data_IF_748514340505
#
_entry.id   IF_748514340505
#
_cell.length_a   1.000
_cell.length_b   1.000
_cell.length_c   1.000
_cell.angle_alpha   90.00
_cell.angle_beta   90.00
_cell.angle_gamma   90.00
#
_symmetry.space_group_name_H-M   'P 1'
#
loop_
_entity.id
_entity.type
_entity.pdbx_description
1 polymer ?
#
# COMPACT_ATOMS: atom_id res chain seq x y z
N UNK A 1 -62.76 33.21 23.24
CA UNK A 1 -63.93 32.97 22.67
C UNK A 1 -64.09 32.00 21.43
N UNK A 2 -64.49 30.89 21.79
CA UNK A 2 -65.14 29.88 21.16
C UNK A 2 -64.52 29.54 19.81
N UNK A 3 -64.21 28.06 19.40
CA UNK A 3 -64.92 26.58 19.26
C UNK A 3 -65.97 26.40 17.98
N UNK A 4 -65.22 26.01 17.23
CA UNK A 4 -65.98 25.16 15.62
C UNK A 4 -67.45 25.50 15.98
N UNK A 5 -67.38 25.15 14.19
CA UNK A 5 -68.16 23.63 13.85
C UNK A 5 -67.58 22.90 12.56
N UNK A 6 -67.70 21.66 11.83
CA UNK A 6 -67.95 20.50 11.76
C UNK A 6 -69.09 20.87 10.78
N UNK A 7 -68.74 19.85 9.62
CA UNK A 7 -70.13 18.73 8.91
C UNK A 7 -69.48 18.70 7.35
N UNK A 8 -69.22 17.15 7.66
CA UNK A 8 -70.01 16.20 6.60
C UNK A 8 -70.35 16.49 5.09
N UNK A 9 -69.83 15.45 4.71
CA UNK A 9 -70.38 14.36 3.46
C UNK A 9 -71.67 14.56 2.71
N UNK A 10 -71.70 13.48 1.61
CA UNK A 10 -71.24 13.09 0.61
C UNK A 10 -72.04 13.01 -0.86
N UNK A 11 -71.72 12.23 -1.71
CA UNK A 11 -72.34 12.23 -3.07
C UNK A 11 -71.78 12.72 -4.25
N UNK A 12 -71.45 11.73 -5.26
CA UNK A 12 -71.65 10.88 -6.07
C UNK A 12 -71.78 11.33 -7.53
N UNK A 13 -71.53 11.20 -8.42
CA UNK A 13 -71.63 10.66 -9.71
C UNK A 13 -70.63 10.38 -10.87
N UNK A 14 -71.06 9.31 -11.63
CA UNK A 14 -69.82 8.84 -12.60
C UNK A 14 -70.37 9.66 -14.14
N UNK A 15 -69.76 10.01 -15.27
CA UNK A 15 -69.83 9.97 -16.37
C UNK A 15 -68.44 9.55 -17.33
N UNK A 16 -68.38 8.48 -18.11
CA UNK A 16 -67.66 7.91 -18.91
C UNK A 16 -67.47 8.70 -20.21
N UNK A 17 -66.23 8.86 -20.90
CA UNK A 17 -66.34 8.16 -22.06
C UNK A 17 -65.17 9.27 -22.89
N UNK A 18 -64.40 8.27 -23.55
CA UNK A 18 -63.53 8.15 -25.19
C UNK A 18 -62.28 9.41 -24.81
N UNK A 19 -60.96 8.60 -25.79
CA UNK A 19 -60.34 8.92 -26.44
C UNK A 19 -60.12 10.12 -27.08
N UNK A 20 -59.09 10.00 -26.52
CA UNK A 20 -57.48 10.66 -27.84
C UNK A 20 -56.21 10.11 -27.94
N UNK A 21 -56.04 9.04 -28.34
CA UNK A 21 -54.32 8.80 -28.65
C UNK A 21 -53.48 9.50 -28.99
N UNK A 22 -52.45 10.31 -28.45
CA UNK A 22 -51.30 10.46 -28.92
C UNK A 22 -50.60 10.19 -28.63
N UNK A 23 -49.62 9.19 -29.44
CA UNK A 23 -48.40 8.42 -29.29
C UNK A 23 -47.09 9.72 -29.28
N UNK A 24 -46.82 9.62 -28.40
CA UNK A 24 -45.60 10.39 -28.00
C UNK A 24 -44.58 9.58 -27.89
N UNK A 25 -43.45 9.39 -29.11
CA UNK A 25 -41.89 8.09 -28.63
C UNK A 25 -41.32 9.29 -28.05
N UNK A 26 -41.52 9.41 -26.70
CA UNK A 26 -40.19 9.58 -25.87
C UNK A 26 -39.21 8.61 -25.80
N UNK A 27 -37.94 8.23 -26.55
CA UNK A 27 -36.99 7.19 -26.44
C UNK A 27 -36.42 7.62 -24.87
N UNK A 28 -35.95 6.51 -24.12
CA UNK A 28 -36.04 6.46 -23.21
C UNK A 28 -34.31 7.19 -23.71
N UNK A 29 -33.35 8.13 -22.97
CA UNK A 29 -31.87 8.57 -23.15
C UNK A 29 -31.36 6.81 -22.90
N UNK A 30 -30.32 6.35 -22.98
CA UNK A 30 -29.34 5.65 -22.18
C UNK A 30 -29.43 5.83 -21.10
N UNK A 31 -30.29 5.60 -20.01
CA UNK A 31 -29.14 5.76 -18.75
C UNK A 31 -27.95 4.98 -18.66
N UNK A 32 -26.82 5.95 -18.85
CA UNK A 32 -25.58 5.35 -18.30
C UNK A 32 -25.84 4.80 -16.39
N UNK A 33 -25.97 3.35 -16.17
CA UNK A 33 -25.88 3.00 -14.99
C UNK A 33 -24.57 2.99 -15.14
N UNK A 34 -24.22 3.89 -13.59
CA UNK A 34 -23.15 3.67 -13.21
C UNK A 34 -22.35 2.45 -13.14
N UNK A 35 -21.01 1.93 -13.41
CA UNK A 35 -20.37 1.15 -13.08
C UNK A 35 -21.21 0.03 -11.83
N UNK A 36 -21.59 -1.00 -11.87
CA UNK A 36 -22.15 -1.65 -11.05
C UNK A 36 -20.44 -1.88 -10.34
N UNK A 37 -20.37 -1.60 -9.41
CA UNK A 37 -18.98 -2.61 -8.03
C UNK A 37 -19.65 -3.60 -8.32
N UNK A 38 -18.77 -4.66 -9.29
CA UNK A 38 -18.51 -6.43 -9.68
C UNK A 38 -18.05 -6.88 -8.37
N UNK A 39 -18.68 -7.25 -7.09
CA UNK A 39 -18.27 -7.94 -6.01
C UNK A 39 -17.58 -9.05 -6.49
N UNK A 40 -18.20 -9.66 -7.31
CA UNK A 40 -17.95 -11.40 -7.16
C UNK A 40 -16.81 -11.57 -8.35
N UNK A 41 -15.79 -10.97 -8.69
CA UNK A 41 -14.92 -11.26 -9.68
C UNK A 41 -15.24 -11.02 -11.02
N UNK A 42 -16.16 -10.47 -11.09
CA UNK A 42 -16.87 -10.64 -12.30
C UNK A 42 -16.25 -9.52 -12.90
N UNK A 43 -15.96 -9.79 -14.53
CA UNK A 43 -15.21 -8.38 -15.52
C UNK A 43 -16.72 -7.77 -16.22
N UNK A 44 -16.64 -7.01 -16.89
CA UNK A 44 -15.85 -5.94 -16.59
C UNK A 44 -16.01 -5.44 -15.10
N UNK A 45 -14.58 -4.98 -14.52
CA UNK A 45 -14.14 -4.51 -13.57
C UNK A 45 -13.75 -2.77 -13.58
N UNK A 46 -14.55 -1.90 -12.69
CA UNK A 46 -13.99 -0.64 -12.60
C UNK A 46 -13.36 -0.21 -11.45
N UNK A 47 -11.61 0.07 -11.38
CA UNK A 47 -11.28 0.54 -10.11
C UNK A 47 -11.01 2.10 -10.36
N UNK A 48 -11.63 2.38 -8.71
CA UNK A 48 -10.84 4.10 -8.89
C UNK A 48 -9.25 4.10 -8.01
N UNK A 49 -8.73 4.75 -8.65
CA UNK A 49 -7.12 5.52 -8.22
C UNK A 49 -7.15 7.14 -8.21
N UNK A 50 -5.75 7.02 -7.69
CA UNK A 50 -5.32 8.41 -7.98
C UNK A 50 -5.38 9.55 -9.23
N UNK A 51 -4.89 8.36 -9.94
CA UNK A 51 -5.62 9.11 -11.18
C UNK A 51 -6.38 9.25 -11.99
N UNK A 52 -7.71 8.93 -11.60
CA UNK A 52 -9.09 8.64 -11.79
C UNK A 52 -9.61 7.21 -11.70
N UNK A 53 -10.38 6.67 -12.34
CA UNK A 53 -10.96 5.43 -13.00
C UNK A 53 -10.19 4.53 -14.27
N UNK A 54 -10.36 3.27 -13.80
CA UNK A 54 -9.79 2.19 -14.56
C UNK A 54 -10.66 1.03 -14.92
N UNK A 55 -11.03 1.51 -16.30
CA UNK A 55 -12.27 -0.49 -16.33
C UNK A 55 -10.90 -1.50 -16.84
N UNK A 56 -11.04 -2.52 -16.57
CA UNK A 56 -10.44 -3.95 -17.06
C UNK A 56 -11.73 -4.72 -17.52
N UNK A 57 -11.61 -4.97 -18.81
CA UNK A 57 -12.72 -5.68 -19.81
C UNK A 57 -13.04 -6.79 -19.37
N UNK A 58 -11.66 -7.67 -19.35
CA UNK A 58 -11.94 -9.39 -19.10
C UNK A 58 -11.00 -9.72 -18.11
N UNK A 59 -10.81 -10.63 -18.10
CA UNK A 59 -9.69 -11.39 -16.56
C UNK A 59 -8.48 -11.20 -17.34
N UNK A 60 -7.13 -10.78 -16.38
CA UNK A 60 -6.08 -10.42 -17.16
C UNK A 60 -5.55 -11.82 -17.03
N UNK A 61 -4.62 -11.90 -18.84
CA UNK A 61 -3.75 -12.77 -18.88
C UNK A 61 -2.40 -12.97 -18.94
N UNK A 62 -1.67 -11.64 -19.06
CA UNK A 62 -0.90 -11.22 -19.27
C UNK A 62 -0.05 -9.99 -18.32
N UNK A 63 -0.03 -10.10 -17.23
CA UNK A 63 -0.03 -8.90 -16.00
C UNK A 63 1.45 -8.09 -15.71
N UNK A 64 2.05 -6.95 -15.81
CA UNK A 64 3.08 -6.39 -15.85
C UNK A 64 2.30 -6.05 -14.63
N UNK A 65 3.62 -6.40 -13.67
CA UNK A 65 3.62 -5.68 -12.10
C UNK A 65 5.06 -4.43 -11.98
N UNK A 66 4.64 -3.29 -11.13
CA UNK A 66 5.91 -2.55 -11.46
C UNK A 66 5.92 -2.25 -10.37
N UNK A 67 4.87 -2.43 -9.23
CA UNK A 67 5.50 -2.35 -7.72
C UNK A 67 5.83 -3.92 -6.87
N UNK A 68 6.74 -3.60 -6.30
CA UNK A 68 7.06 -5.39 -5.11
C UNK A 68 5.91 -5.43 -4.14
N UNK A 69 4.74 -4.93 -3.95
CA UNK A 69 3.79 -5.19 -3.56
C UNK A 69 2.65 -5.48 -4.41
N UNK A 70 2.56 -5.30 -5.24
CA UNK A 70 2.01 -5.51 -6.54
C UNK A 70 1.86 -6.91 -6.98
N UNK A 71 3.52 -7.59 -7.52
CA UNK A 71 4.45 -8.68 -7.61
C UNK A 71 4.08 -9.54 -6.47
N UNK A 72 4.01 -9.13 -5.17
CA UNK A 72 3.60 -10.20 -4.38
C UNK A 72 2.53 -10.34 -4.37
N UNK A 73 1.53 -10.05 -4.26
CA UNK A 73 0.03 -10.26 -4.09
C UNK A 73 -0.07 -11.17 -5.58
N UNK A 74 -0.03 -10.88 -6.57
CA UNK A 74 0.22 -11.42 -8.14
C UNK A 74 0.54 -12.53 -8.19
N UNK A 75 1.77 -13.10 -7.39
CA UNK A 75 2.56 -13.91 -7.60
C UNK A 75 1.86 -15.15 -6.30
N UNK A 76 1.46 -14.64 -5.28
CA UNK A 76 0.90 -15.13 -4.32
C UNK A 76 -0.33 -15.97 -4.72
N UNK A 77 -1.02 -15.31 -5.59
CA UNK A 77 -2.29 -15.86 -5.95
C UNK A 77 -2.68 -16.58 -7.23
N UNK A 78 -1.07 -16.58 -8.12
CA UNK A 78 -0.63 -17.59 -9.14
C UNK A 78 -1.15 -16.62 -10.45
N UNK A 79 -1.03 -15.51 -10.27
CA UNK A 79 -1.93 -14.57 -11.34
C UNK A 79 -0.72 -14.58 -12.42
N UNK A 80 -0.83 -14.40 -14.33
CA UNK A 80 -0.14 -14.35 -14.76
C UNK A 80 0.67 -13.70 -15.08
N UNK A 81 1.84 -13.35 -14.20
CA UNK A 81 2.82 -12.19 -14.47
C UNK A 81 3.75 -12.40 -15.80
N UNK A 82 3.63 -11.75 -16.63
CA UNK A 82 5.31 -11.28 -17.61
C UNK A 82 6.12 -10.61 -17.51
N UNK A 83 5.98 -9.94 -16.58
CA UNK A 83 6.88 -8.88 -16.31
C UNK A 83 6.99 -8.35 -15.27
N UNK A 84 8.16 -7.76 -14.54
CA UNK A 84 7.94 -7.49 -12.74
C UNK A 84 9.03 -6.48 -12.48
N UNK A 85 8.90 -5.64 -11.78
CA UNK A 85 9.71 -4.33 -11.36
C UNK A 85 11.31 -5.46 -10.54
N UNK A 86 12.21 -4.73 -11.30
CA UNK A 86 13.49 -5.03 -10.98
C UNK A 86 13.91 -5.03 -8.82
N UNK A 87 14.31 -5.76 -8.32
CA UNK A 87 14.10 -6.00 -7.14
C UNK A 87 15.67 -4.69 -6.71
N UNK A 88 15.21 -4.57 -5.19
CA UNK A 88 16.24 -3.32 -5.09
C UNK A 88 17.66 -3.90 -4.56
N UNK A 89 17.83 -5.68 -4.75
CA UNK A 89 19.54 -5.93 -5.13
C UNK A 89 19.86 -5.66 -5.96
N UNK A 90 19.01 -5.84 -7.18
CA UNK A 90 19.03 -5.39 -8.70
C UNK A 90 19.60 -6.88 -9.14
N UNK A 91 18.95 -7.69 -8.72
CA UNK A 91 19.13 -9.31 -8.77
C UNK A 91 18.13 -9.92 -9.77
N UNK A 92 17.15 -9.21 -9.92
CA UNK A 92 15.73 -9.81 -10.72
C UNK A 92 14.61 -9.43 -10.04
N UNK A 93 13.82 -9.77 -10.61
CA UNK A 93 12.07 -9.79 -9.86
C UNK A 93 12.22 -10.30 -8.50
N UNK A 94 12.82 -11.22 -8.24
CA UNK A 94 12.22 -12.24 -6.94
C UNK A 94 12.53 -11.42 -5.78
N UNK A 95 11.72 -11.59 -5.07
CA UNK A 95 11.34 -11.44 -3.24
C UNK A 95 11.43 -12.57 -2.74
N UNK A 96 12.48 -11.79 -1.24
CA UNK A 96 13.22 -13.25 -0.53
C UNK A 96 12.01 -13.94 -0.01
N UNK A 97 11.21 -13.39 0.42
CA UNK A 97 10.02 -14.12 0.70
C UNK A 97 8.78 -15.05 0.25
N UNK A 98 9.21 -14.92 -1.13
CA UNK A 98 8.21 -16.12 -2.17
C UNK A 98 9.61 -17.02 -2.98
N UNK A 99 8.72 -18.07 -3.75
CA UNK A 99 9.74 -18.92 -4.83
C UNK A 99 9.80 -17.73 -5.71
N UNK A 100 11.23 -18.47 -6.33
CA UNK A 100 11.58 -17.78 -7.58
C UNK A 100 10.53 -17.71 -8.41
N UNK A 101 10.49 -16.62 -9.35
CA UNK A 101 9.74 -16.86 -10.41
C UNK A 101 10.17 -17.47 -11.70
N UNK A 102 9.59 -17.51 -12.59
CA UNK A 102 9.84 -18.66 -13.93
C UNK A 102 10.66 -17.65 -14.85
N UNK A 103 11.25 -18.35 -15.44
CA UNK A 103 12.69 -17.55 -15.82
C UNK A 103 12.21 -16.67 -17.33
N UNK A 104 10.94 -16.95 -17.49
CA UNK A 104 10.20 -16.49 -18.45
C UNK A 104 9.83 -14.76 -17.93
N UNK A 105 9.89 -14.83 -16.37
CA UNK A 105 9.15 -13.44 -15.76
C UNK A 105 10.59 -12.46 -15.74
N UNK A 106 10.86 -11.56 -16.95
CA UNK A 106 12.12 -10.59 -17.02
C UNK A 106 11.73 -9.41 -15.91
N UNK A 107 12.94 -8.98 -15.57
CA UNK A 107 12.92 -7.94 -14.62
C UNK A 107 12.51 -6.54 -15.62
N UNK A 108 12.14 -5.85 -15.09
CA UNK A 108 11.82 -4.08 -15.77
C UNK A 108 12.72 -3.15 -14.66
N UNK A 109 13.83 -2.73 -14.87
CA UNK A 109 14.40 -2.21 -14.49
C UNK A 109 13.90 -0.63 -14.38
N UNK A 110 13.55 0.22 -13.24
CA UNK A 110 12.74 1.60 -13.38
C UNK A 110 14.20 2.53 -12.18
N UNK A 111 14.45 2.83 -13.37
CA UNK A 111 15.41 4.36 -13.04
C UNK A 111 14.53 5.43 -12.72
N UNK A 112 14.61 6.16 -11.18
CA UNK A 112 13.38 7.59 -10.97
C UNK A 112 13.94 8.34 -12.15
N UNK A 113 13.15 9.27 -12.97
CA UNK A 113 11.67 9.35 -12.57
C UNK A 113 10.75 8.33 -12.89
N UNK A 114 11.31 7.58 -13.97
CA UNK A 114 9.84 6.54 -14.79
C UNK A 114 10.65 5.21 -15.41
N UNK A 115 9.32 4.07 -15.60
CA UNK A 115 9.78 3.32 -16.21
C UNK A 115 9.55 3.26 -17.73
N UNK A 116 10.69 2.90 -18.50
CA UNK A 116 10.33 2.86 -19.79
C UNK A 116 8.81 2.26 -20.36
N UNK A 117 8.25 2.97 -21.10
CA UNK A 117 7.25 2.48 -21.51
C UNK A 117 7.49 1.66 -23.06
N UNK A 118 8.22 1.96 -23.22
CA UNK A 118 8.84 0.95 -24.98
C UNK A 118 9.00 -0.11 -24.35
N UNK A 119 9.94 -0.53 -23.05
CA UNK A 119 10.19 -2.17 -22.41
C UNK A 119 8.89 -2.52 -21.62
N UNK A 120 7.93 -2.00 -20.80
CA UNK A 120 6.63 -2.61 -20.80
C UNK A 120 5.84 -2.67 -21.74
N UNK A 121 6.06 -2.28 -22.92
CA UNK A 121 5.21 -2.11 -24.02
C UNK A 121 5.82 -3.58 -24.69
N UNK A 122 6.70 -4.18 -24.88
CA UNK A 122 7.30 -5.35 -25.35
C UNK A 122 6.55 -6.47 -24.36
N UNK A 123 6.40 -6.39 -23.14
CA UNK A 123 5.89 -7.66 -22.50
C UNK A 123 4.13 -7.72 -22.93
N UNK A 124 3.66 -6.88 -23.82
CA UNK A 124 2.20 -7.07 -24.16
C UNK A 124 0.90 -7.42 -23.35
N UNK A 125 1.01 -6.62 -21.87
CA UNK A 125 0.31 -6.90 -21.00
C UNK A 125 -1.05 -6.25 -21.06
N UNK A 126 -2.11 -6.89 -21.01
CA UNK A 126 -3.43 -6.80 -21.07
C UNK A 126 -3.81 -6.20 -19.35
N UNK A 127 -2.87 -5.72 -18.52
CA UNK A 127 -2.95 -5.03 -17.26
C UNK A 127 -1.31 -5.10 -16.92
N UNK A 128 -1.81 -3.44 -16.14
CA UNK A 128 -0.51 -3.10 -15.27
C UNK A 128 -0.92 -2.67 -14.08
N UNK A 129 0.04 -3.19 -13.02
CA UNK A 129 -0.24 -3.30 -11.82
C UNK A 129 0.61 -2.11 -11.24
N UNK A 130 0.35 -1.07 -10.66
CA UNK A 130 1.41 -0.33 -10.15
C UNK A 130 0.65 0.49 -8.75
N UNK A 131 0.06 0.04 -7.99
CA UNK A 131 -0.31 0.27 -6.68
C UNK A 131 0.59 1.00 -5.99
N UNK A 132 2.08 -0.13 -5.88
CA UNK A 132 3.02 0.30 -5.24
C UNK A 132 4.02 0.83 -6.01
N UNK A 133 3.87 1.29 -6.89
CA UNK A 133 4.93 1.84 -8.30
C UNK A 133 5.56 2.97 -7.67
N UNK A 134 6.21 3.07 -7.00
CA UNK A 134 6.88 4.92 -6.85
C UNK A 134 7.52 5.38 -7.69
N UNK A 135 8.01 4.73 -8.93
CA UNK A 135 8.04 5.59 -9.58
C UNK A 135 7.30 6.48 -11.07
N UNK A 136 5.52 5.69 -10.69
CA UNK A 136 4.81 6.61 -11.13
C UNK A 136 4.39 7.66 -10.15
N UNK A 137 5.18 8.77 -10.51
CA UNK A 137 5.14 9.52 -9.29
C UNK A 137 4.09 11.02 -10.12
N UNK A 138 3.52 11.37 -11.60
CA UNK A 138 2.91 11.78 -12.37
C UNK A 138 2.08 11.38 -13.07
N UNK A 139 1.09 12.38 -13.37
CA UNK A 139 0.01 12.06 -14.59
C UNK A 139 0.79 11.85 -16.04
N UNK A 140 1.72 12.45 -16.13
CA UNK A 140 2.56 11.94 -17.72
C UNK A 140 3.20 10.71 -17.82
N UNK A 141 3.73 10.06 -16.57
CA UNK A 141 4.37 8.83 -16.50
C UNK A 141 2.94 7.95 -16.44
N UNK A 142 1.60 7.50 -15.42
CA UNK A 142 0.83 6.83 -15.97
C UNK A 142 0.51 7.04 -17.16
N UNK A 143 -0.04 8.37 -18.20
CA UNK A 143 -0.56 8.52 -19.53
C UNK A 143 0.16 7.60 -20.20
N UNK A 144 1.36 7.14 -20.05
CA UNK A 144 2.16 6.93 -21.15
C UNK A 144 1.91 5.42 -20.51
N UNK A 145 1.71 4.60 -19.90
CA UNK A 145 1.63 3.42 -19.39
C UNK A 145 0.28 3.12 -19.83
N UNK A 146 -1.11 3.68 -19.61
CA UNK A 146 -1.87 3.77 -19.67
C UNK A 146 -2.17 3.86 -21.40
N UNK A 147 -1.21 4.27 -22.07
CA UNK A 147 -1.22 4.03 -23.33
C UNK A 147 -1.45 3.00 -24.09
N UNK A 148 -0.83 2.24 -22.87
CA UNK A 148 -0.49 0.63 -23.44
C UNK A 148 -1.60 -0.25 -23.05
N UNK A 149 -2.00 -0.42 -21.89
CA UNK A 149 -2.80 -1.35 -20.96
C UNK A 149 -3.63 -0.77 -19.95
N UNK A 150 -4.58 -1.38 -19.51
CA UNK A 150 -5.11 -0.58 -18.22
C UNK A 150 -3.95 -0.61 -16.84
N UNK A 151 -4.14 0.36 -16.37
CA UNK A 151 -2.98 0.73 -15.56
C UNK A 151 -3.54 0.97 -13.89
N UNK A 152 -3.72 -0.17 -12.87
CA UNK A 152 -4.09 0.43 -11.33
C UNK A 152 -2.91 0.94 -10.75
N UNK A 153 -3.34 2.47 -10.65
CA UNK A 153 -2.55 3.01 -9.53
C UNK A 153 -3.20 3.48 -8.09
N UNK A 154 -1.98 3.85 -6.97
CA UNK A 154 -2.18 3.80 -5.52
C UNK A 154 -3.79 4.39 -5.54
N UNK A 155 -4.33 3.99 -4.44
CA UNK A 155 -5.96 4.16 -4.45
C UNK A 155 -6.19 5.95 -4.17
N UNK A 156 -5.14 6.53 -3.46
CA UNK A 156 -5.36 8.15 -3.25
C UNK A 156 -3.93 8.32 -3.27
N UNK A 157 -2.39 7.63 -2.41
CA UNK A 157 -1.30 8.32 -2.88
C UNK A 157 -0.59 7.07 -2.35
N UNK A 158 1.19 7.16 -2.59
CA UNK A 158 1.66 6.22 -2.18
C UNK A 158 2.01 6.12 -1.13
N UNK A 159 2.02 4.85 -0.37
CA UNK A 159 1.74 4.17 1.36
C UNK A 159 0.76 4.97 1.98
N UNK A 160 -0.67 5.63 1.55
CA UNK A 160 -1.50 6.67 2.16
C UNK A 160 -2.73 5.36 2.89
N UNK A 161 -2.55 3.92 1.90
CA UNK A 161 -3.56 3.31 2.36
C UNK A 161 -2.93 1.76 3.14
N UNK A 162 -3.78 1.29 3.49
CA UNK A 162 -3.39 -0.05 4.12
C UNK A 162 -2.46 -1.21 3.52
N UNK A 163 -1.81 -1.84 4.20
CA UNK A 163 -1.20 -2.82 3.46
C UNK A 163 -2.51 -3.91 2.61
N UNK A 164 -3.45 -3.96 3.31
CA UNK A 164 -4.73 -4.72 3.07
C UNK A 164 -5.58 -4.19 2.11
N UNK A 165 -5.57 -2.57 1.57
CA UNK A 165 -6.54 -2.38 1.30
C UNK A 165 -5.74 -2.30 -0.44
N UNK A 166 -4.42 -1.64 -0.61
CA UNK A 166 -3.42 -2.00 -1.50
C UNK A 166 -3.83 -3.69 -2.01
N UNK A 167 -3.35 -4.48 -1.11
CA UNK A 167 -4.12 -5.70 -1.45
C UNK A 167 -4.98 -5.75 -1.98
N UNK A 168 -6.32 -5.37 -1.60
CA UNK A 168 -7.70 -5.81 -2.28
C UNK A 168 -7.76 -5.42 -3.22
N UNK A 169 -7.22 -4.06 -3.49
CA UNK A 169 -7.28 -3.06 -4.91
C UNK A 169 -6.19 -4.09 -6.13
N UNK A 170 -5.28 -4.04 -5.51
CA UNK A 170 -4.77 -5.64 -6.24
C UNK A 170 -5.57 -6.68 -7.07
N UNK A 171 -5.89 -7.15 -5.77
CA UNK A 171 -7.01 -8.71 -6.10
C UNK A 171 -8.39 -8.56 -6.82
N UNK A 172 -8.55 -7.17 -6.55
CA UNK A 172 -10.18 -6.40 -7.54
C UNK A 172 -9.80 -6.58 -8.89
N UNK A 173 -8.27 -5.92 -9.18
CA UNK A 173 -8.24 -5.83 -10.61
C UNK A 173 -7.72 -7.21 -11.39
N UNK A 174 -7.21 -8.28 -10.83
CA UNK A 174 -6.89 -9.24 -11.53
C UNK A 174 -7.81 -10.77 -11.11
N UNK A 175 -8.98 -9.97 -10.25
CA UNK A 175 -10.22 -11.12 -10.00
C UNK A 175 -9.89 -12.26 -9.26
N UNK A 176 -9.32 -11.96 -8.43
CA UNK A 176 -8.64 -13.08 -7.26
C UNK A 176 -8.72 -12.47 -5.65
N UNK A 177 -9.88 -11.80 -5.70
CA UNK A 177 -10.48 -11.09 -4.37
C UNK A 177 -10.73 -12.35 -3.10
N UNK A 178 -11.27 -13.93 -3.26
CA UNK A 178 -11.41 -14.40 -2.05
C UNK A 178 -9.82 -15.23 -1.55
N UNK A 179 -8.83 -15.14 -2.82
CA UNK A 179 -7.81 -15.64 -1.99
C UNK A 179 -7.27 -14.58 -1.55
N UNK A 180 -6.96 -12.67 -1.83
CA UNK A 180 -6.26 -12.26 -1.36
C UNK A 180 -6.88 -11.67 0.30
N UNK A 181 -8.02 -12.19 0.15
CA UNK A 181 -8.77 -12.15 1.70
C UNK A 181 -8.65 -13.44 2.41
N UNK A 182 -8.05 -14.31 2.42
CA UNK A 182 -7.46 -15.56 2.31
C UNK A 182 -5.74 -15.00 3.34
N UNK A 183 -4.88 -14.32 2.30
CA UNK A 183 -3.60 -14.03 2.47
C UNK A 183 -3.94 -12.44 3.54
N UNK A 184 -4.39 -11.55 3.44
CA UNK A 184 -5.14 -10.96 4.42
C UNK A 184 -5.16 -11.20 5.79
N UNK A 185 -5.88 -12.10 6.06
CA UNK A 185 -6.47 -12.83 7.04
C UNK A 185 -5.20 -13.56 7.93
N UNK A 186 -4.53 -14.35 6.89
CA UNK A 186 -3.31 -15.30 7.80
C UNK A 186 -2.27 -14.38 7.94
N UNK A 187 -1.88 -13.23 7.61
CA UNK A 187 -1.06 -11.87 7.80
C UNK A 187 -1.73 -11.63 9.21
N UNK A 188 -2.71 -11.62 9.02
CA UNK A 188 -3.78 -10.59 10.69
C UNK A 188 -3.57 -11.22 11.98
N UNK A 189 -3.69 -12.77 11.61
CA UNK A 189 -3.31 -14.13 12.23
C UNK A 189 -2.18 -13.75 13.05
N UNK A 190 -1.05 -14.04 11.85
CA UNK A 190 0.63 -14.05 12.60
C UNK A 190 1.07 -12.98 13.43
N UNK A 191 0.43 -12.20 12.89
CA UNK A 191 0.33 -10.27 13.63
C UNK A 191 0.27 -10.56 15.02
N UNK A 192 -0.88 -10.81 15.41
CA UNK A 192 -1.67 -10.98 15.94
C UNK A 192 -0.95 -12.23 16.87
N UNK A 193 -0.74 -13.38 16.48
CA UNK A 193 0.01 -13.96 17.06
C UNK A 193 1.27 -13.54 17.88
N UNK A 194 2.45 -12.94 17.44
CA UNK A 194 3.73 -12.22 17.71
C UNK A 194 3.17 -11.16 18.87
N UNK A 195 2.22 -10.91 18.98
CA UNK A 195 1.99 -9.69 20.02
C UNK A 195 1.53 -10.23 21.22
N UNK A 196 0.77 -11.30 20.86
CA UNK A 196 0.11 -12.60 21.97
C UNK A 196 1.38 -12.95 22.90
N UNK A 197 2.10 -13.46 21.51
CA UNK A 197 3.42 -13.78 22.55
C UNK A 197 4.51 -13.20 23.30
N UNK A 198 4.60 -11.77 22.65
CA UNK A 198 5.13 -11.05 23.37
C UNK A 198 4.40 -10.06 23.68
N UNK A 199 4.04 -10.14 24.99
CA UNK A 199 3.01 -8.68 25.76
C UNK A 199 3.59 -7.76 26.11
N UNK A 200 5.20 -7.83 26.43
CA UNK A 200 5.50 -6.93 26.66
C UNK A 200 6.27 -5.70 25.73
N UNK A 201 5.70 -5.70 24.70
CA UNK A 201 5.98 -5.01 23.35
C UNK A 201 4.81 -3.57 23.72
N UNK A 202 3.69 -4.07 24.36
CA UNK A 202 2.71 -3.28 24.51
C UNK A 202 3.12 -1.31 25.25
N UNK A 203 3.03 -0.95 24.04
CA UNK A 203 3.42 0.94 24.71
C UNK A 203 4.64 0.90 24.61
N UNK A 204 5.85 0.15 24.57
CA UNK A 204 7.01 0.22 23.82
C UNK A 204 7.26 1.08 22.82
N UNK A 205 8.45 2.01 22.38
CA UNK A 205 8.42 2.75 21.26
C UNK A 205 9.80 2.23 20.52
N UNK A 206 9.48 2.33 19.31
CA UNK A 206 10.13 2.32 18.18
C UNK A 206 10.15 3.38 16.91
N UNK A 207 11.76 3.21 16.57
CA UNK A 207 11.83 4.51 15.45
C UNK A 207 12.38 3.16 14.14
N UNK A 208 11.65 3.74 13.17
CA UNK A 208 12.38 2.82 11.93
C UNK A 208 13.07 4.02 10.89
N UNK A 209 14.07 4.13 10.24
CA UNK A 209 15.08 5.10 9.56
C UNK A 209 15.92 4.43 8.94
N UNK A 210 16.68 5.50 7.78
CA UNK A 210 17.75 5.16 6.31
C UNK A 210 18.27 6.46 6.84
N UNK A 211 19.90 5.58 7.26
CA UNK A 211 21.05 6.04 6.91
C UNK A 211 21.38 6.78 5.53
N UNK A 212 21.10 8.12 5.07
CA UNK A 212 21.67 8.75 3.66
C UNK A 212 22.16 9.89 3.68
N UNK A 213 23.56 9.18 3.67
CA UNK A 213 24.84 11.04 3.63
C UNK A 213 24.25 11.22 4.97
N UNK A 214 23.91 12.63 5.08
CA UNK A 214 23.89 14.00 6.31
C UNK A 214 22.78 13.98 7.28
N UNK A 215 21.67 12.86 6.56
CA UNK A 215 20.38 13.14 6.96
C UNK A 215 19.61 11.62 7.32
N UNK A 216 18.85 11.63 8.36
CA UNK A 216 18.68 10.27 8.53
C UNK A 216 16.70 10.39 8.61
N UNK A 217 16.26 9.97 7.40
CA UNK A 217 14.67 9.99 7.15
C UNK A 217 14.51 9.08 8.16
N UNK A 218 13.22 9.35 9.08
CA UNK A 218 12.57 8.76 9.97
C UNK A 218 11.03 8.71 9.57
N UNK A 219 10.77 7.24 9.90
CA UNK A 219 9.05 6.95 9.17
C UNK A 219 8.43 7.16 10.58
N UNK A 220 7.56 8.39 10.68
CA UNK A 220 6.84 8.57 12.01
C UNK A 220 5.28 8.86 12.07
N UNK A 221 4.68 9.35 10.71
CA UNK A 221 3.51 9.31 10.08
C UNK A 221 2.73 8.71 10.62
N UNK A 222 1.29 9.02 11.54
CA UNK A 222 0.64 7.48 12.20
C UNK A 222 -0.26 7.03 11.11
N UNK A 223 -0.37 7.60 9.89
CA UNK A 223 -1.27 6.51 9.37
C UNK A 223 -0.26 6.09 7.88
N UNK A 224 1.11 6.26 7.70
CA UNK A 224 2.00 5.49 7.14
C UNK A 224 2.15 4.31 7.73
N UNK A 225 1.45 3.45 6.36
CA UNK A 225 1.22 2.03 6.47
C UNK A 225 2.69 0.70 7.50
N UNK A 226 3.92 1.62 7.66
CA UNK A 226 4.88 0.96 8.30
C UNK A 226 4.76 1.14 10.14
N UNK A 227 4.36 2.79 10.36
CA UNK A 227 3.95 2.82 11.47
C UNK A 227 2.61 2.05 11.60
N UNK A 228 1.44 1.79 11.17
CA UNK A 228 0.32 0.72 11.17
C UNK A 228 0.81 -0.30 11.81
N UNK A 229 1.62 -1.00 10.78
CA UNK A 229 2.38 -2.45 11.57
C UNK A 229 2.61 -2.18 12.25
N UNK A 230 3.69 -1.96 12.86
CA UNK A 230 3.81 -1.54 13.64
C UNK A 230 3.41 -1.20 15.17
N UNK A 231 2.79 -0.72 14.86
CA UNK A 231 1.70 -0.61 16.11
C UNK A 231 0.35 -1.20 16.68
N UNK A 232 0.05 -2.61 15.35
CA UNK A 232 -0.92 -3.47 15.53
C UNK A 232 0.73 -4.75 16.33
N UNK A 233 1.56 -4.59 16.25
CA UNK A 233 2.58 -5.51 17.40
C UNK A 233 2.22 -4.74 18.59
N UNK A 234 1.72 -3.53 18.97
CA UNK A 234 1.71 -3.02 20.42
C UNK A 234 2.68 -1.85 20.27
N UNK A 235 3.95 -1.68 19.75
CA UNK A 235 4.79 -0.93 19.27
C UNK A 235 4.00 0.57 19.06
N UNK A 236 4.82 1.95 19.56
CA UNK A 236 4.56 3.30 19.06
C UNK A 236 5.87 3.98 18.83
N UNK A 237 5.23 4.84 17.91
CA UNK A 237 6.21 5.96 17.31
C UNK A 237 6.23 6.82 18.67
N UNK A 238 7.67 7.35 19.36
CA UNK A 238 7.91 8.47 20.69
C UNK A 238 7.28 9.69 20.42
N UNK A 239 6.90 10.08 21.51
CA UNK A 239 5.74 11.27 21.40
C UNK A 239 6.82 12.56 20.85
N UNK A 240 7.95 12.61 21.12
CA UNK A 240 8.73 13.69 20.63
C UNK A 240 9.17 13.69 18.65
N UNK A 241 8.16 12.42 18.16
CA UNK A 241 8.18 12.54 16.91
C UNK A 241 7.14 12.50 16.27
N UNK A 242 5.56 12.25 16.96
CA UNK A 242 4.19 11.89 16.65
C UNK A 242 3.89 13.46 16.06
N UNK A 243 4.41 14.72 16.06
CA UNK A 243 3.91 16.24 15.67
C UNK A 243 5.22 16.63 14.83
N UNK A 244 5.80 16.01 14.59
CA UNK A 244 7.03 16.83 13.55
C UNK A 244 6.58 16.49 12.34
N UNK A 245 7.13 18.14 11.43
CA UNK A 245 6.55 18.57 10.63
C UNK A 245 7.30 17.14 9.14
N UNK A 246 6.46 16.90 8.74
CA UNK A 246 6.67 15.96 7.47
C UNK A 246 7.89 16.74 6.28
N UNK A 247 8.97 15.71 6.17
CA UNK A 247 9.73 16.67 5.12
C UNK A 247 9.01 16.55 3.63
N UNK A 248 8.84 17.64 2.31
CA UNK A 248 8.17 17.57 1.13
C UNK A 248 9.24 16.43 0.48
N UNK A 249 10.67 17.32 0.89
CA UNK A 249 11.52 16.30 0.00
C UNK A 249 11.80 14.68 0.27
N UNK A 250 10.97 14.14 1.75
CA UNK A 250 11.23 13.09 2.01
C UNK A 250 9.53 11.75 1.61
N UNK A 251 10.20 10.48 1.92
CA UNK A 251 8.56 9.69 1.26
C UNK A 251 7.55 9.88 2.48
N UNK A 252 6.37 10.08 2.27
CA UNK A 252 5.36 10.33 3.12
C UNK A 252 5.56 9.86 4.39
N UNK A 253 5.02 10.84 5.51
CA UNK A 253 5.12 10.37 6.68
C UNK A 253 6.56 10.22 7.39
N UNK A 254 7.84 11.04 6.66
CA UNK A 254 9.14 10.93 7.22
C UNK A 254 8.81 12.21 7.63
N UNK A 255 10.25 11.89 8.57
CA UNK A 255 10.78 13.29 8.95
C UNK A 255 12.68 13.26 8.92
N UNK A 256 13.26 14.50 8.75
CA UNK A 256 14.78 14.42 8.35
C UNK A 256 15.31 14.69 10.42
N UNK A 257 16.48 13.48 10.58
CA UNK A 257 16.87 13.87 11.72
C UNK A 257 18.64 13.99 11.10
N UNK A 258 18.92 15.33 11.79
CA UNK A 258 20.77 15.38 11.27
C UNK A 258 21.33 14.83 12.37
N UNK A 259 22.37 14.46 11.82
CA UNK A 259 23.12 13.59 12.98
C UNK A 259 23.42 14.64 14.10
N UNK A 260 23.55 16.15 14.25
CA UNK A 260 23.53 17.12 15.50
C UNK A 260 22.59 16.33 16.56
N UNK A 261 21.38 16.20 15.81
CA UNK A 261 20.09 16.04 16.40
C UNK A 261 19.45 14.54 16.93
N UNK A 262 21.05 13.77 16.48
CA UNK A 262 20.61 12.24 16.32
C UNK A 262 20.50 11.31 18.32
N UNK A 263 20.32 12.34 19.26
CA UNK A 263 20.37 12.42 20.44
C UNK A 263 18.85 12.14 20.52
N UNK A 264 18.20 12.90 19.47
CA UNK A 264 16.62 12.12 19.91
C UNK A 264 16.06 10.82 20.17
N UNK A 265 16.97 10.34 19.24
CA UNK A 265 17.02 8.57 18.53
C UNK A 265 16.55 8.24 20.14
N UNK A 266 16.98 8.27 21.35
CA UNK A 266 17.62 7.88 22.71
C UNK A 266 15.65 7.69 22.85
N UNK A 267 14.94 8.16 22.26
CA UNK A 267 13.33 8.21 22.87
C UNK A 267 12.62 7.16 22.63
N UNK A 268 12.79 6.21 21.64
CA UNK A 268 13.09 4.90 21.11
C UNK A 268 13.32 3.76 22.19
N UNK A 269 12.59 2.29 22.40
CA UNK A 269 13.36 1.06 22.99
C UNK A 269 13.99 0.75 22.06
N UNK A 270 13.31 0.61 20.84
CA UNK A 270 13.72 -0.45 19.46
C UNK A 270 14.38 0.81 18.45
N UNK A 271 15.72 1.03 17.98
CA UNK A 271 15.79 1.90 16.68
C UNK A 271 16.11 0.42 15.67
N UNK A 272 15.54 0.87 14.46
CA UNK A 272 15.53 0.01 13.49
C UNK A 272 16.36 1.08 12.34
N UNK A 273 17.13 0.39 11.21
CA UNK A 273 18.06 1.36 10.45
C UNK A 273 18.13 0.53 9.17
N UNK A 274 18.11 1.08 8.28
CA UNK A 274 18.88 0.88 6.70
C UNK A 274 19.77 1.56 6.96
N UNK A 275 20.25 1.21 5.03
CA UNK A 275 21.77 2.16 4.82
C UNK A 275 21.53 1.62 3.49
N UNK A 276 21.56 3.50 2.60
CA UNK A 276 21.42 3.35 1.39
C UNK A 276 22.61 3.24 0.76
N UNK A 277 23.76 3.61 1.02
CA UNK A 277 25.44 3.33 0.71
C UNK A 277 25.69 2.55 1.47
N UNK A 278 26.69 1.61 0.76
CA UNK A 278 28.15 1.15 0.83
C UNK A 278 28.78 1.03 2.23
N UNK A 279 28.78 2.61 2.30
CA UNK A 279 29.74 3.79 3.76
C UNK A 279 28.91 4.25 4.63
N UNK A 280 27.15 3.92 4.44
CA UNK A 280 26.22 4.86 5.47
C UNK A 280 26.21 4.07 6.74
N UNK A 281 26.57 2.64 6.65
CA UNK A 281 26.50 2.26 7.89
C UNK A 281 27.82 2.70 8.79
N UNK A 282 28.75 2.19 7.94
CA UNK A 282 30.00 2.70 8.46
C UNK A 282 30.35 3.78 9.50
N UNK A 283 29.77 5.10 8.53
CA UNK A 283 29.56 6.30 9.01
C UNK A 283 28.31 6.25 10.15
N UNK A 284 27.47 6.13 9.90
CA UNK A 284 26.41 6.16 11.20
C UNK A 284 26.92 5.63 12.52
N UNK A 285 27.39 4.14 12.48
CA UNK A 285 28.09 3.39 13.93
C UNK A 285 29.41 3.77 14.26
N UNK A 286 29.94 4.75 13.37
CA UNK A 286 30.89 5.15 13.69
C UNK A 286 31.22 6.71 13.79
N UNK A 287 30.03 7.11 13.81
CA UNK A 287 29.84 8.82 14.49
C UNK A 287 29.53 8.54 16.23
N UNK A 288 30.39 9.67 16.90
CA UNK A 288 30.30 9.62 18.26
C UNK A 288 28.70 9.83 19.02
N UNK A 289 28.31 10.74 18.23
CA UNK A 289 27.02 11.20 18.87
C UNK A 289 25.84 10.08 18.72
N UNK A 290 26.04 9.45 17.45
CA UNK A 290 25.17 7.91 17.41
C UNK A 290 25.37 6.68 18.59
N UNK A 291 26.72 6.78 18.95
CA UNK A 291 27.29 5.51 19.85
C UNK A 291 26.72 6.24 21.46
N UNK A 292 26.21 7.33 21.21
CA UNK A 292 25.55 7.90 22.73
C UNK A 292 24.05 7.91 22.67
N UNK A 293 23.64 7.67 21.25
CA UNK A 293 22.10 7.34 21.65
C UNK A 293 22.02 5.74 22.19
N UNK A 294 20.65 5.90 23.06
CA UNK A 294 20.48 4.65 24.22
C UNK A 294 19.96 3.20 23.44
N UNK A 295 19.67 3.47 22.25
CA UNK A 295 19.47 1.97 21.88
C UNK A 295 20.62 1.51 21.06
N UNK A 296 21.52 2.04 21.07
CA UNK A 296 22.89 1.25 20.54
C UNK A 296 23.61 1.41 21.94
N UNK A 297 23.84 1.70 22.82
CA UNK A 297 24.14 1.85 24.32
C UNK A 297 23.85 0.05 25.02
N UNK A 298 22.42 0.32 24.61
CA UNK A 298 21.68 -0.98 24.93
C UNK A 298 21.47 -2.43 24.33
N UNK A 299 21.87 -1.90 22.75
CA UNK A 299 22.39 -2.95 22.47
C UNK A 299 20.63 -3.32 21.40
N UNK A 300 19.58 -2.04 21.89
CA UNK A 300 18.11 -2.51 20.85
C UNK A 300 18.27 -1.40 19.52
N UNK A 301 19.57 -1.27 19.35
CA UNK A 301 19.45 -0.84 17.26
C UNK A 301 19.70 -2.27 16.77
N UNK A 302 19.40 -2.48 15.42
CA UNK A 302 18.60 -3.03 14.54
C UNK A 302 19.20 -2.57 13.09
N UNK A 303 20.55 -2.98 12.66
CA UNK A 303 20.44 -2.95 11.20
C UNK A 303 20.10 -3.70 10.72
N UNK A 304 18.74 -3.37 9.46
CA UNK A 304 18.45 -4.34 8.94
C UNK A 304 19.26 -4.29 6.82
N UNK A 305 19.08 -5.30 6.64
CA UNK A 305 18.96 -5.46 4.92
C UNK A 305 18.08 -4.52 4.37
N UNK A 306 18.52 -4.29 2.89
CA UNK A 306 17.57 -3.65 1.90
C UNK A 306 16.39 -4.23 1.84
N UNK A 307 16.46 -5.82 1.89
CA UNK A 307 14.94 -6.56 1.39
C UNK A 307 14.32 -6.37 2.78
N UNK A 308 14.55 -6.48 4.20
CA UNK A 308 14.02 -6.17 4.99
C UNK A 308 13.63 -4.78 5.62
N UNK A 309 14.66 -3.58 4.59
CA UNK A 309 14.37 -2.25 5.21
C UNK A 309 12.59 -2.01 3.93
N UNK A 310 12.86 -2.72 2.59
CA UNK A 310 11.74 -2.40 1.79
C UNK A 310 10.55 -3.18 1.88
N UNK A 311 10.49 -4.20 3.01
CA UNK A 311 9.19 -4.73 3.24
C UNK A 311 8.63 -3.97 4.65
N UNK A 312 9.30 -3.81 5.43
CA UNK A 312 8.75 -2.61 6.37
C UNK A 312 8.38 -1.42 6.19
N UNK A 313 9.27 -0.88 4.36
CA UNK A 313 8.72 0.65 4.46
C UNK A 313 7.27 0.56 3.76
N UNK A 314 7.24 -0.47 3.09
CA UNK A 314 5.93 -0.99 2.43
C UNK A 314 5.67 -2.37 2.92
N UNK A 315 5.19 -2.33 3.97
CA UNK A 315 4.64 -4.05 4.46
C UNK A 315 3.64 -4.88 3.40
N UNK A 316 3.14 -5.73 2.92
CA UNK A 316 2.35 -6.33 2.25
C UNK A 316 1.78 -7.91 3.33
N UNK A 317 0.58 -8.00 2.61
CA UNK A 317 0.53 -9.13 3.32
C UNK A 317 0.93 -10.88 3.46
N UNK A 318 1.55 -10.77 1.95
CA UNK A 318 2.53 -11.96 1.97
C UNK A 318 3.49 -12.05 2.72
N UNK A 319 4.28 -10.48 2.54
CA UNK A 319 5.24 -10.31 3.40
C UNK A 319 5.82 -10.44 4.70
N UNK A 320 4.22 -10.39 5.60
CA UNK A 320 4.08 -9.92 7.16
C UNK A 320 4.79 -11.19 7.71
N UNK A 321 4.28 -12.55 7.40
CA UNK A 321 5.33 -13.85 8.05
C UNK A 321 6.92 -13.54 8.17
N UNK A 322 7.60 -13.50 7.10
CA UNK A 322 9.26 -13.43 6.80
C UNK A 322 9.51 -11.95 7.51
N UNK A 323 8.54 -10.93 7.77
CA UNK A 323 9.16 -9.38 7.85
C UNK A 323 9.01 -9.84 9.63
N UNK A 324 8.15 -10.16 10.16
CA UNK A 324 7.76 -10.92 11.62
C UNK A 324 9.55 -11.46 11.88
N UNK A 325 9.84 -12.51 11.02
CA UNK A 325 10.55 -13.35 11.25
C UNK A 325 12.16 -12.64 11.41
N UNK A 326 12.46 -11.69 10.45
CA UNK A 326 13.48 -10.73 10.55
C UNK A 326 13.52 -10.19 11.60
N UNK A 327 11.89 -9.47 12.32
CA UNK A 327 12.01 -8.91 13.35
C UNK A 327 12.26 -9.32 15.00
N UNK A 328 11.93 -10.60 14.71
CA UNK A 328 11.67 -11.00 15.89
C UNK A 328 12.96 -11.17 17.25
N UNK A 329 13.75 -11.30 16.60
CA UNK A 329 15.37 -10.87 17.38
C UNK A 329 15.15 -9.91 18.47
N UNK A 330 14.95 -8.89 17.64
CA UNK A 330 14.85 -7.28 17.97
C UNK A 330 13.07 -7.36 18.90
N UNK A 331 12.41 -7.20 18.80
CA UNK A 331 11.40 -7.66 19.58
C UNK A 331 11.28 -8.47 20.42
N UNK A 332 11.88 -9.62 20.58
CA UNK A 332 12.07 -10.34 21.87
C UNK A 332 13.18 -9.62 22.66
N UNK A 333 13.84 -8.98 22.40
CA UNK A 333 15.06 -8.28 23.17
C UNK A 333 14.09 -6.88 23.50
N UNK A 334 13.45 -6.39 22.96
CA UNK A 334 12.63 -5.22 24.03
C UNK A 334 11.51 -5.60 24.46
N UNK A 335 10.85 -6.72 24.57
CA UNK A 335 9.73 -7.70 24.87
C UNK A 335 10.18 -7.83 26.62
N UNK A 336 11.18 -8.41 26.73
CA UNK A 336 11.81 -8.94 28.01
C UNK A 336 11.58 -10.16 28.56
#
# INVERSE_FOLDING_TARGET
>A
MTSAPLGRFPVLAALLAATAVLAGCSSPAPEQGAPADSADGSYPVTVMHAFGETTIPEKPQRIVALGANDLAVAQAVGAPVVGAVQNVTGSGPALPYLDPLPDEVLAISGEAPSFSAEQIATFDPDLILAVSAWQIADRASYDQLAAIAPVIGPAEGLYAASMQDDARQVGRAIGEQEKVEELITTAEEQIAEVRAQLPGLAGKTYLYGQARGEILPMVVGEQNQSTVFMRALGLDVPESFRNAPASDDLAPGTVGVSYEEVGRLSDADLLIMTFAGTDDRAAFEGNELVKRVRAVQEGSYTPVDLDTAVALQAPNPVSAGWLLDQLRPSLEKIAG
#
